data_IF_352694286935
#
_entry.id   IF_352694286935
#
_cell.length_a   1.000
_cell.length_b   1.000
_cell.length_c   1.000
_cell.angle_alpha   90.00
_cell.angle_beta   90.00
_cell.angle_gamma   90.00
#
_symmetry.space_group_name_H-M   'P 1'
#
loop_
_entity.id
_entity.type
_entity.pdbx_description
1 polymer ?
#
# COMPACT_ATOMS: atom_id res chain seq x y z
N UNK A 1 -0.05 9.27 -1.04
CA UNK A 1 0.24 8.04 -1.00
C UNK A 1 2.19 8.36 -0.95
N UNK A 2 2.43 7.95 0.34
CA UNK A 2 3.99 7.74 0.23
C UNK A 2 4.89 6.55 0.02
N UNK A 3 5.67 6.55 -0.33
CA UNK A 3 6.70 5.29 -0.45
C UNK A 3 7.55 5.58 0.58
N UNK A 4 7.92 4.59 1.94
CA UNK A 4 9.33 4.65 2.43
C UNK A 4 10.26 3.20 2.06
N UNK A 5 11.47 3.17 1.83
CA UNK A 5 11.71 2.26 1.47
C UNK A 5 12.10 1.25 3.02
N UNK A 6 12.31 -0.02 3.23
CA UNK A 6 12.38 -0.87 1.37
C UNK A 6 11.24 -1.32 1.26
N UNK A 7 9.77 -1.04 2.20
CA UNK A 7 8.62 -1.66 1.55
C UNK A 7 7.45 -1.09 2.29
N UNK A 8 7.30 0.04 2.77
CA UNK A 8 6.41 0.43 3.41
C UNK A 8 5.70 1.62 2.57
N UNK A 9 3.99 1.39 2.50
CA UNK A 9 3.21 2.53 1.51
C UNK A 9 2.46 3.05 2.47
N UNK A 10 2.32 4.16 2.94
CA UNK A 10 0.86 4.91 3.18
C UNK A 10 -0.08 5.83 2.22
N UNK A 11 -1.25 5.20 2.49
CA UNK A 11 -2.22 5.65 1.42
C UNK A 11 -3.32 7.19 2.28
N UNK A 12 -3.02 8.17 1.91
CA UNK A 12 -3.62 8.87 2.50
C UNK A 12 -4.81 9.25 2.03
N UNK A 13 -6.03 9.11 2.45
CA UNK A 13 -7.82 9.39 1.35
C UNK A 13 -8.30 10.41 2.33
N UNK A 14 -8.95 10.64 1.96
CA UNK A 14 -10.15 11.59 2.62
C UNK A 14 -11.52 12.29 1.95
N UNK A 15 -12.48 12.54 2.72
CA UNK A 15 -13.72 13.33 1.92
C UNK A 15 -13.82 14.33 2.76
N UNK A 16 -14.71 15.63 2.32
CA UNK A 16 -14.57 16.43 3.26
C UNK A 16 -16.24 17.01 2.04
N UNK A 17 -16.85 18.03 3.01
CA UNK A 17 -17.62 18.82 2.58
C UNK A 17 -17.60 20.27 1.51
N UNK A 18 -18.47 20.38 0.62
CA UNK A 18 -18.45 20.45 -1.29
C UNK A 18 -18.09 22.00 -0.75
N UNK A 19 -17.06 21.97 -1.41
CA UNK A 19 -16.32 23.70 -1.34
C UNK A 19 -14.92 23.82 -0.06
N UNK A 20 -15.42 22.77 1.01
CA UNK A 20 -13.96 22.66 1.90
C UNK A 20 -13.05 21.31 1.69
N UNK A 21 -12.60 21.20 1.02
CA UNK A 21 -11.93 20.01 -0.09
C UNK A 21 -10.27 20.81 0.19
N UNK A 22 -9.82 19.60 0.52
CA UNK A 22 -7.85 20.24 0.54
C UNK A 22 -7.23 19.12 1.27
N UNK A 23 -5.84 19.05 1.09
CA UNK A 23 -5.14 18.54 2.04
C UNK A 23 -5.03 18.56 3.52
N UNK A 24 -4.97 19.80 3.70
CA UNK A 24 -5.09 20.61 4.91
C UNK A 24 -6.25 20.99 5.35
N UNK A 25 -8.07 20.62 4.78
CA UNK A 25 -8.87 20.39 5.48
C UNK A 25 -9.29 20.20 6.56
N UNK A 26 -10.18 21.32 7.03
CA UNK A 26 -10.21 21.27 8.51
C UNK A 26 -11.08 19.91 9.00
N UNK A 27 -10.50 19.45 9.97
CA UNK A 27 -11.23 18.10 10.58
C UNK A 27 -12.24 18.05 11.19
N UNK A 28 -12.93 19.40 11.63
CA UNK A 28 -14.36 19.44 11.48
C UNK A 28 -15.68 19.32 10.11
N UNK A 29 -14.76 19.20 8.68
CA UNK A 29 -15.43 19.09 7.90
C UNK A 29 -15.15 17.59 7.18
N UNK A 30 -14.19 17.26 7.48
CA UNK A 30 -13.13 16.52 6.56
C UNK A 30 -13.20 15.10 7.34
N UNK A 31 -13.67 13.77 6.95
CA UNK A 31 -13.13 12.94 7.19
C UNK A 31 -11.80 11.61 6.20
N UNK A 32 -10.93 11.73 6.89
CA UNK A 32 -10.04 10.81 6.48
C UNK A 32 -9.41 10.18 7.34
N UNK A 33 -8.59 9.24 6.58
CA UNK A 33 -7.82 7.87 6.91
C UNK A 33 -6.51 7.64 6.41
N UNK A 34 -5.50 7.28 6.69
CA UNK A 34 -4.15 6.46 6.34
C UNK A 34 -4.30 5.05 6.54
N UNK A 35 -4.11 4.58 5.13
CA UNK A 35 -4.00 3.04 4.78
C UNK A 35 -2.63 2.35 5.19
N UNK A 36 -2.34 1.84 5.57
CA UNK A 36 -0.48 1.42 6.05
C UNK A 36 -0.57 -0.06 5.61
N UNK A 37 0.54 0.34 5.05
CA UNK A 37 0.99 -1.25 4.51
C UNK A 37 2.09 -1.64 4.96
N UNK A 38 2.73 -2.65 5.13
CA UNK A 38 3.47 -2.73 5.38
C UNK A 38 4.02 -4.29 5.32
N UNK A 39 5.05 -4.52 4.25
CA UNK A 39 5.36 -5.65 3.48
C UNK A 39 6.38 -5.87 3.82
N UNK A 40 6.98 -7.38 4.66
CA UNK A 40 8.22 -8.26 5.17
C UNK A 40 8.96 -9.20 4.14
N UNK A 41 9.79 -8.95 3.60
CA UNK A 41 9.96 -10.70 2.77
C UNK A 41 10.21 -11.76 3.83
N UNK A 42 9.68 -12.92 3.41
CA UNK A 42 10.06 -13.91 4.36
C UNK A 42 11.16 -15.06 3.74
N UNK A 43 10.84 -15.00 2.42
CA UNK A 43 11.66 -15.83 1.37
C UNK A 43 11.67 -14.95 0.26
N UNK A 44 12.41 -15.82 -1.06
CA UNK A 44 12.11 -15.39 -2.73
C UNK A 44 11.28 -15.00 -2.81
N UNK A 45 9.93 -15.37 -2.54
CA UNK A 45 8.59 -15.90 -2.97
C UNK A 45 7.30 -15.71 -1.81
N UNK A 46 7.55 -15.21 -0.90
CA UNK A 46 6.61 -15.49 -0.11
C UNK A 46 7.06 -14.05 0.73
N UNK A 47 5.54 -13.38 1.39
CA UNK A 47 6.14 -12.05 2.51
C UNK A 47 5.05 -12.22 3.34
N UNK A 48 5.62 -11.28 5.12
CA UNK A 48 4.04 -10.92 5.58
C UNK A 48 3.69 -9.87 5.00
N UNK A 49 2.96 -9.64 4.53
CA UNK A 49 2.29 -8.00 4.56
C UNK A 49 1.11 -8.00 5.51
N UNK A 50 1.49 -7.10 6.50
CA UNK A 50 0.63 -6.09 7.37
C UNK A 50 -0.18 -5.03 6.89
N UNK A 51 -1.30 -5.11 7.20
CA UNK A 51 -2.06 -3.65 6.89
C UNK A 51 -3.11 -3.25 7.91
N UNK A 52 -3.46 -2.00 7.74
CA UNK A 52 -4.41 -1.45 8.56
C UNK A 52 -4.68 -0.12 7.96
N UNK A 53 -5.63 0.39 9.24
CA UNK A 53 -5.96 2.22 8.68
C UNK A 53 -6.11 3.04 10.07
N UNK A 54 -5.31 4.06 9.94
CA UNK A 54 -5.34 5.03 11.11
C UNK A 54 -6.73 5.58 10.89
N UNK A 55 -7.72 6.14 11.43
CA UNK A 55 -8.72 7.18 10.61
C UNK A 55 -8.74 8.23 11.98
N UNK A 56 -9.20 9.52 11.18
CA UNK A 56 -9.35 11.24 12.22
C UNK A 56 -10.85 10.92 12.60
N UNK A 57 -11.83 10.23 12.82
CA UNK A 57 -13.02 10.34 12.50
C UNK A 57 -13.53 9.35 13.35
N UNK A 58 -14.28 9.63 14.31
CA UNK A 58 -14.84 8.08 15.18
C UNK A 58 -14.12 7.32 15.78
N UNK A 59 -13.30 7.87 16.51
CA UNK A 59 -12.18 6.86 16.62
C UNK A 59 -12.86 6.14 18.02
N UNK A 60 -13.13 6.07 18.72
CA UNK A 60 -14.11 5.65 20.12
C UNK A 60 -15.25 4.53 19.49
N UNK A 61 -15.68 4.63 18.71
CA UNK A 61 -17.15 3.95 17.38
C UNK A 61 -16.52 2.68 17.17
N UNK A 62 -17.18 1.76 18.51
CA UNK A 62 -16.35 -0.34 18.25
C UNK A 62 -17.08 -0.60 17.37
N UNK A 63 -18.58 -0.15 17.16
CA UNK A 63 -19.07 -0.86 15.93
C UNK A 63 -18.63 -0.35 14.69
N UNK A 64 -18.09 1.08 13.98
CA UNK A 64 -17.65 1.58 13.25
C UNK A 64 -16.55 0.65 12.63
N UNK A 65 -15.26 0.43 14.28
CA UNK A 65 -14.13 -0.38 13.59
C UNK A 65 -14.28 -1.73 13.37
N UNK A 66 -15.35 -2.43 13.89
CA UNK A 66 -15.58 -3.66 13.53
C UNK A 66 -15.61 -3.37 12.05
N UNK A 67 -16.91 -2.77 11.26
CA UNK A 67 -17.55 -2.82 10.00
C UNK A 67 -16.24 -2.13 9.29
N UNK A 68 -15.35 -1.15 9.77
CA UNK A 68 -14.04 -0.72 8.61
C UNK A 68 -13.15 -2.00 8.55
N UNK A 69 -12.95 -2.95 9.76
CA UNK A 69 -12.04 -4.08 10.18
C UNK A 69 -12.74 -5.38 8.63
N UNK A 70 -14.07 -5.27 8.89
CA UNK A 70 -14.43 -6.53 8.09
C UNK A 70 -14.50 -6.15 6.81
N UNK A 71 -14.38 -4.92 6.47
CA UNK A 71 -14.76 -4.55 5.02
C UNK A 71 -13.31 -4.27 4.68
N UNK A 72 -12.30 -4.17 4.84
CA UNK A 72 -10.56 -4.07 4.51
C UNK A 72 -10.24 -5.71 4.44
N UNK A 73 -10.61 -6.53 5.18
CA UNK A 73 -10.39 -7.57 5.31
C UNK A 73 -11.08 -8.48 3.90
N UNK A 74 -12.11 -8.38 3.49
CA UNK A 74 -12.67 -8.57 2.00
C UNK A 74 -11.55 -8.08 1.16
N UNK A 75 -11.22 -6.73 0.84
CA UNK A 75 -10.64 -6.59 0.19
C UNK A 75 -9.08 -6.53 -0.17
N UNK A 76 -8.33 -6.81 1.16
CA UNK A 76 -7.39 -7.60 1.57
C UNK A 76 -7.19 -8.80 0.33
N UNK A 77 -8.56 -9.64 0.71
CA UNK A 77 -8.28 -10.97 0.32
C UNK A 77 -8.31 -11.29 -1.53
N UNK A 78 -8.92 -10.29 -1.40
CA UNK A 78 -8.77 -9.87 -3.15
C UNK A 78 -7.42 -9.58 -3.78
N UNK A 79 -6.57 -8.54 -3.18
CA UNK A 79 -5.76 -8.55 -3.45
C UNK A 79 -4.38 -9.43 -2.71
N UNK A 80 -4.44 -10.52 -2.36
CA UNK A 80 -3.53 -11.49 -1.94
C UNK A 80 -3.97 -12.48 -2.70
N UNK A 81 -5.22 -12.96 -3.42
CA UNK A 81 -5.41 -13.70 -4.91
C UNK A 81 -4.61 -13.32 -6.12
N UNK A 82 -5.07 -11.57 -6.24
CA UNK A 82 -3.90 -11.32 -7.00
C UNK A 82 -2.42 -11.51 -7.31
N UNK A 83 -1.91 -10.85 -5.76
CA UNK A 83 -0.64 -11.40 -6.21
C UNK A 83 -0.46 -12.36 -5.90
N UNK A 84 -0.88 -13.33 -5.77
CA UNK A 84 -0.05 -15.19 -5.75
C UNK A 84 -0.18 -15.14 -7.02
N UNK A 85 -1.88 -14.69 -7.73
CA UNK A 85 -1.77 -15.19 -9.24
C UNK A 85 -0.23 -14.58 -9.96
N UNK A 86 -0.18 -13.61 -9.63
CA UNK A 86 0.81 -12.43 -10.46
C UNK A 86 2.51 -13.50 -10.06
N UNK A 87 2.69 -13.62 -8.67
CA UNK A 87 3.79 -14.23 -9.34
C UNK A 87 3.83 -15.71 -9.56
N UNK A 88 2.51 -16.26 -9.55
CA UNK A 88 2.68 -17.38 -10.60
C UNK A 88 2.93 -17.71 -11.93
N UNK A 89 2.55 -16.38 -12.44
CA UNK A 89 2.72 -16.09 -13.52
C UNK A 89 4.13 -15.71 -13.83
N UNK A 90 4.60 -14.90 -12.71
CA UNK A 90 6.20 -14.39 -13.53
C UNK A 90 7.17 -15.56 -13.08
N UNK A 91 6.20 -17.03 -11.89
CA UNK A 91 7.48 -17.99 -12.34
C UNK A 91 7.11 -18.97 -13.91
N UNK A 92 6.09 -19.04 -14.10
CA UNK A 92 5.69 -19.50 -15.43
C UNK A 92 6.53 -19.18 -16.40
N UNK A 93 6.36 -18.10 -16.64
CA UNK A 93 6.70 -16.78 -17.63
C UNK A 93 8.11 -15.80 -17.11
N UNK A 94 9.28 -16.39 -17.24
CA UNK A 94 10.51 -15.47 -16.41
C UNK A 94 11.31 -14.57 -17.57
N UNK A 95 11.03 -14.91 -18.86
CA UNK A 95 11.73 -14.28 -19.75
C UNK A 95 10.71 -12.94 -20.09
N UNK A 96 9.48 -13.02 -19.77
CA UNK A 96 8.29 -12.16 -19.88
C UNK A 96 8.57 -10.66 -19.52
N UNK A 97 8.71 -9.52 -20.56
CA UNK A 97 8.81 -8.22 -19.15
C UNK A 97 7.52 -7.50 -19.31
N UNK A 98 7.09 -7.34 -18.15
CA UNK A 98 6.09 -6.36 -17.58
C UNK A 98 5.73 -5.22 -18.00
N UNK A 99 4.85 -5.15 -18.97
CA UNK A 99 4.28 -3.82 -19.23
C UNK A 99 4.08 -2.71 -18.33
N UNK A 100 4.66 -1.77 -18.51
CA UNK A 100 4.35 -0.52 -17.62
C UNK A 100 3.57 0.29 -18.27
N UNK A 101 2.45 0.84 -17.81
CA UNK A 101 1.95 2.06 -18.25
C UNK A 101 1.77 3.25 -17.43
N UNK A 102 1.27 4.09 -17.05
CA UNK A 102 0.93 5.20 -16.62
C UNK A 102 0.84 5.34 -15.35
N UNK A 103 0.07 4.64 -15.07
CA UNK A 103 -0.94 4.38 -13.53
C UNK A 103 0.51 3.74 -12.66
N UNK A 104 1.23 3.13 -13.30
CA UNK A 104 2.23 2.26 -12.91
C UNK A 104 3.66 3.28 -12.52
N UNK A 105 3.71 4.24 -12.57
CA UNK A 105 5.12 5.23 -12.59
C UNK A 105 5.04 5.35 -10.51
N UNK A 106 4.33 5.24 -10.06
CA UNK A 106 4.77 4.98 -8.58
C UNK A 106 5.75 3.56 -8.22
N UNK A 107 5.07 2.61 -8.84
CA UNK A 107 5.62 1.04 -9.09
C UNK A 107 7.16 1.27 -9.58
N UNK A 108 7.56 1.94 -10.24
CA UNK A 108 8.46 1.90 -11.18
C UNK A 108 9.48 2.73 -10.15
N UNK A 109 8.98 4.13 -9.61
CA UNK A 109 10.38 4.51 -9.07
C UNK A 109 10.28 4.59 -7.79
N UNK A 110 9.45 3.23 -6.72
CA UNK A 110 9.75 2.29 -5.84
C UNK A 110 10.96 1.78 -5.91
N UNK A 111 10.62 0.80 -7.04
CA UNK A 111 11.24 -0.11 -7.71
C UNK A 111 13.51 0.51 -7.78
N UNK A 112 13.22 1.95 -8.67
CA UNK A 112 13.96 2.27 -8.57
C UNK A 112 15.20 2.50 -7.43
N UNK A 113 14.61 3.10 -6.25
CA UNK A 113 14.53 2.72 -5.07
C UNK A 113 15.68 1.88 -4.16
N UNK A 114 14.35 0.89 -4.54
CA UNK A 114 15.61 -0.31 -3.94
C UNK A 114 16.31 -0.59 -4.91
N UNK A 115 16.91 -0.88 -6.21
CA UNK A 115 18.18 -0.93 -6.83
C UNK A 115 19.11 -0.11 -6.81
N UNK A 116 18.41 1.13 -6.15
CA UNK A 116 20.02 1.82 -5.73
C UNK A 116 20.37 1.31 -4.42
N UNK A 117 19.71 1.00 -3.45
CA UNK A 117 19.71 0.36 -1.61
C UNK A 117 20.40 -0.69 -2.08
N UNK A 118 20.27 -1.42 -2.81
CA UNK A 118 20.33 -2.90 -3.23
C UNK A 118 21.89 -3.13 -3.26
N UNK A 119 22.04 -1.72 -4.44
CA UNK A 119 23.55 -1.72 -4.96
C UNK A 119 24.53 -1.44 -3.92
N UNK A 120 24.28 -0.34 -3.39
CA UNK A 120 24.67 0.35 -1.92
C UNK A 120 25.02 -0.70 -0.78
N UNK A 121 24.03 -1.67 -0.20
CA UNK A 121 24.86 -2.42 0.50
C UNK A 121 25.28 -3.68 -0.44
N UNK A 122 25.21 -3.83 -1.19
CA UNK A 122 26.30 -4.87 -2.04
C UNK A 122 28.00 -4.83 -2.14
N UNK A 123 27.81 -3.29 -1.86
CA UNK A 123 29.11 -2.67 -2.45
C UNK A 123 29.92 -2.35 -1.33
N UNK A 124 29.13 -2.27 0.47
CA UNK A 124 29.40 -2.35 1.57
C UNK A 124 29.92 -3.89 2.30
N UNK A 125 29.20 -4.55 1.23
CA UNK A 125 30.17 -5.83 1.85
C UNK A 125 31.04 -6.40 1.38
#
# INVERSE_FOLDING_TARGET
>A
CHFSPPSQVHIEGGVALAGQGGYDASPTVKASSTVVDFITPETETSIWYFWGMARNFNPRDKALTAAIREGQGKIFSEDLEMLERQQANLQHWPERRLLKLNIDAGGVWARRVLDRLIAAERAAA
#
